data_IF_449004396955
#
_entry.id   IF_449004396955
#
_cell.length_a   1.000
_cell.length_b   1.000
_cell.length_c   1.000
_cell.angle_alpha   90.00
_cell.angle_beta   90.00
_cell.angle_gamma   90.00
#
_symmetry.space_group_name_H-M   'P 1'
#
loop_
_entity.id
_entity.type
_entity.pdbx_description
1 polymer ?
#
# COMPACT_ATOMS: atom_id res chain seq x y z
N UNK A 1 0.10 -9.17 -12.60
CA UNK A 1 1.87 -9.09 -12.43
C UNK A 1 2.46 -9.64 -11.19
N UNK A 2 3.57 -10.44 -12.23
CA UNK A 2 4.24 -11.48 -10.92
C UNK A 2 5.68 -10.37 -10.59
N UNK A 3 5.88 -11.20 -9.63
CA UNK A 3 7.42 -10.62 -8.97
C UNK A 3 8.18 -10.47 -9.57
N UNK A 4 8.57 -11.58 -11.11
CA UNK A 4 9.17 -11.62 -11.96
C UNK A 4 9.30 -10.05 -12.84
N UNK A 5 7.73 -9.96 -12.97
CA UNK A 5 7.29 -8.57 -14.09
C UNK A 5 8.14 -7.01 -13.20
N UNK A 6 8.10 -7.56 -12.24
CA UNK A 6 8.26 -6.17 -11.09
C UNK A 6 10.10 -6.15 -10.79
N UNK A 7 10.57 -7.24 -11.02
CA UNK A 7 12.08 -7.34 -11.30
C UNK A 7 12.46 -6.90 -12.61
N UNK A 8 11.98 -6.99 -13.58
CA UNK A 8 12.06 -6.63 -15.33
C UNK A 8 12.05 -4.93 -14.94
N UNK A 9 10.91 -4.67 -14.48
CA UNK A 9 10.53 -2.96 -14.73
C UNK A 9 11.10 -2.27 -13.71
N UNK A 10 11.79 -3.43 -12.72
CA UNK A 10 13.13 -2.20 -11.86
C UNK A 10 14.18 -1.92 -12.84
N UNK A 11 14.39 -3.05 -13.34
CA UNK A 11 15.65 -3.29 -14.16
C UNK A 11 15.56 -1.83 -15.42
N UNK A 12 14.15 -1.83 -16.11
CA UNK A 12 13.56 -0.70 -17.05
C UNK A 12 14.21 0.41 -16.51
N UNK A 13 13.21 0.93 -15.19
CA UNK A 13 13.30 2.23 -14.39
C UNK A 13 14.91 2.56 -14.39
N UNK A 14 15.42 1.84 -13.70
CA UNK A 14 17.13 1.92 -13.24
C UNK A 14 17.75 2.27 -14.73
N UNK A 15 17.50 1.64 -15.93
CA UNK A 15 18.47 1.55 -17.27
C UNK A 15 18.21 3.43 -18.09
N UNK A 16 17.07 3.70 -17.37
CA UNK A 16 16.47 5.03 -18.11
C UNK A 16 17.63 6.19 -17.52
N UNK A 17 18.01 6.79 -19.01
CA UNK A 17 19.36 7.82 -19.01
C UNK A 17 19.38 9.22 -17.65
N UNK A 18 18.17 9.21 -17.15
CA UNK A 18 18.29 10.13 -16.22
C UNK A 18 18.97 9.48 -14.77
N UNK A 19 19.09 8.49 -14.73
CA UNK A 19 19.47 7.21 -13.61
C UNK A 19 21.18 7.06 -13.92
N UNK A 20 21.14 6.90 -15.08
CA UNK A 20 22.58 5.78 -15.35
C UNK A 20 23.47 6.69 -14.84
N UNK A 21 24.12 7.97 -14.55
CA UNK A 21 25.21 8.80 -13.51
C UNK A 21 25.34 8.18 -12.40
N UNK A 22 23.81 7.62 -11.70
CA UNK A 22 23.65 7.27 -9.95
C UNK A 22 23.55 5.64 -10.19
N UNK A 23 24.00 4.84 -10.89
CA UNK A 23 23.52 3.77 -11.53
C UNK A 23 25.04 2.87 -11.66
N UNK A 24 24.85 1.63 -10.44
CA UNK A 24 26.32 1.54 -10.55
C UNK A 24 25.79 -0.35 -10.63
N UNK A 25 26.67 -1.68 -10.90
CA UNK A 25 26.49 -2.48 -11.39
C UNK A 25 25.23 -3.15 -10.81
N UNK A 26 24.54 -4.18 -11.33
CA UNK A 26 23.28 -4.97 -10.35
C UNK A 26 23.98 -5.74 -9.36
N UNK A 27 23.66 -6.03 -8.40
CA UNK A 27 24.12 -6.92 -7.01
C UNK A 27 23.27 -8.12 -6.80
N UNK A 28 22.02 -7.72 -7.32
CA UNK A 28 21.25 -9.23 -6.94
C UNK A 28 20.19 -8.70 -7.88
N UNK A 29 19.39 -9.65 -9.08
CA UNK A 29 20.05 -10.90 -8.97
C UNK A 29 21.08 -11.28 -9.83
N UNK A 30 21.95 -9.94 -10.80
CA UNK A 30 22.80 -9.79 -11.05
C UNK A 30 22.65 -9.80 -12.69
N UNK A 31 23.25 -9.13 -13.64
CA UNK A 31 22.74 -8.79 -14.78
C UNK A 31 22.82 -9.99 -16.19
N UNK A 32 23.51 -11.14 -15.58
CA UNK A 32 23.42 -12.22 -16.23
C UNK A 32 22.02 -13.45 -15.95
N UNK A 33 21.42 -12.90 -14.85
CA UNK A 33 20.30 -13.31 -15.13
C UNK A 33 19.20 -13.38 -15.34
N UNK A 34 18.87 -13.54 -17.00
CA UNK A 34 17.78 -12.98 -17.59
C UNK A 34 16.41 -13.97 -17.95
N UNK A 35 16.90 -15.38 -17.58
CA UNK A 35 16.16 -16.24 -17.50
C UNK A 35 14.76 -16.22 -16.72
N UNK A 36 13.43 -16.76 -17.40
CA UNK A 36 12.15 -16.33 -16.36
C UNK A 36 13.01 -17.91 -15.44
N UNK A 37 13.43 -19.21 -15.42
CA UNK A 37 13.66 -19.84 -14.24
C UNK A 37 14.70 -19.42 -13.50
N UNK A 38 15.79 -18.55 -14.22
CA UNK A 38 17.35 -17.78 -13.09
C UNK A 38 16.24 -16.74 -12.33
N UNK A 39 15.37 -16.15 -12.74
CA UNK A 39 14.51 -15.12 -12.13
C UNK A 39 13.56 -15.48 -10.87
N UNK A 40 13.14 -16.74 -11.55
CA UNK A 40 12.06 -17.77 -10.39
C UNK A 40 12.78 -17.91 -10.18
N UNK A 41 13.61 -18.91 -9.70
CA UNK A 41 14.77 -19.31 -8.80
C UNK A 41 15.28 -18.35 -8.00
N UNK A 42 16.14 -17.23 -8.34
CA UNK A 42 15.84 -15.87 -7.14
C UNK A 42 15.42 -15.40 -6.45
N UNK A 43 13.79 -15.00 -7.42
CA UNK A 43 12.56 -14.95 -6.42
C UNK A 43 12.03 -16.22 -5.45
N UNK A 44 12.39 -17.24 -5.48
CA UNK A 44 12.01 -18.72 -4.58
C UNK A 44 12.83 -18.67 -3.21
N UNK A 45 14.20 -17.86 -3.54
CA UNK A 45 15.87 -17.65 -2.49
C UNK A 45 15.40 -16.79 -1.41
N UNK A 46 15.03 -15.63 -2.40
CA UNK A 46 14.94 -14.38 -1.33
C UNK A 46 13.80 -13.19 -1.24
N UNK A 47 12.53 -14.39 -2.23
CA UNK A 47 11.41 -13.21 -1.59
C UNK A 47 10.85 -13.26 -0.37
N UNK A 48 10.99 -12.31 0.08
CA UNK A 48 10.08 -12.01 2.11
C UNK A 48 9.10 -10.98 2.17
N UNK A 49 8.23 -10.93 3.26
CA UNK A 49 7.53 -10.34 3.37
C UNK A 49 7.58 -8.90 3.68
N UNK A 50 6.94 -8.04 2.65
CA UNK A 50 6.98 -6.63 3.09
C UNK A 50 6.47 -5.76 4.42
N UNK A 51 6.39 -6.96 5.30
CA UNK A 51 6.10 -6.58 6.82
C UNK A 51 4.66 -6.05 7.06
N UNK A 52 3.37 -5.59 5.97
CA UNK A 52 2.79 -4.97 5.74
C UNK A 52 1.62 -5.36 6.10
N UNK A 53 1.50 -5.95 7.59
CA UNK A 53 0.23 -6.56 8.23
C UNK A 53 -0.93 -5.51 8.22
N UNK A 54 -2.07 -6.22 7.69
CA UNK A 54 -3.29 -5.86 7.87
C UNK A 54 -4.59 -6.12 7.93
N UNK A 55 -5.65 -5.93 8.16
CA UNK A 55 -7.09 -7.11 8.19
C UNK A 55 -6.91 -7.82 9.23
N UNK A 56 -6.60 -7.48 9.81
CA UNK A 56 -7.07 -8.87 11.55
C UNK A 56 -8.49 -8.36 11.86
N UNK A 57 -8.56 -6.91 11.80
CA UNK A 57 -9.97 -6.41 12.85
C UNK A 57 -10.92 -5.86 11.97
N UNK A 58 -11.21 -6.50 11.01
CA UNK A 58 -11.56 -5.36 9.62
C UNK A 58 -12.99 -4.77 9.50
N UNK A 59 -12.88 -3.19 9.26
CA UNK A 59 -14.18 -2.60 9.80
C UNK A 59 -14.97 -3.23 8.16
N UNK A 60 -16.71 -2.84 8.88
CA UNK A 60 -17.30 -3.28 7.96
C UNK A 60 -18.86 -3.06 8.27
N UNK A 61 -19.83 -3.51 7.43
CA UNK A 61 -21.13 -3.22 8.37
C UNK A 61 -21.69 -3.50 9.81
N UNK A 62 -22.65 -3.20 10.45
CA UNK A 62 -23.33 -4.10 11.13
C UNK A 62 -23.26 -5.35 11.29
N UNK A 63 -24.37 -5.54 9.81
CA UNK A 63 -24.36 -7.13 9.51
C UNK A 63 -23.30 -8.03 8.97
N UNK A 64 -21.98 -7.27 8.68
CA UNK A 64 -21.47 -8.04 7.88
C UNK A 64 -20.46 -9.05 9.13
N UNK A 65 -20.83 -10.25 9.10
CA UNK A 65 -20.26 -10.88 9.98
C UNK A 65 -18.89 -11.48 9.83
N UNK A 66 -18.16 -10.67 9.27
CA UNK A 66 -16.48 -11.10 9.00
C UNK A 66 -15.80 -9.56 9.48
N UNK A 67 -16.51 -8.49 9.94
CA UNK A 67 -16.24 -7.46 10.15
C UNK A 67 -16.10 -7.60 12.08
N UNK A 68 -15.17 -6.73 12.57
CA UNK A 68 -14.72 -6.51 14.05
C UNK A 68 -14.90 -5.38 14.40
N UNK A 69 -14.84 -3.79 13.25
CA UNK A 69 -15.30 -2.38 13.83
C UNK A 69 -16.22 -2.02 12.71
N UNK A 70 -16.90 -1.35 13.42
CA UNK A 70 -17.76 -0.46 12.67
C UNK A 70 -17.40 0.81 11.82
N UNK A 71 -17.79 1.75 10.77
CA UNK A 71 -17.11 2.76 10.17
C UNK A 71 -16.68 4.09 10.88
N UNK A 72 -17.29 3.64 12.31
CA UNK A 72 -16.45 5.00 13.39
C UNK A 72 -15.39 4.49 14.28
N UNK A 73 -14.49 3.12 13.84
CA UNK A 73 -13.52 2.56 14.40
C UNK A 73 -14.07 2.01 15.79
N UNK A 74 -15.44 1.59 15.99
CA UNK A 74 -15.99 1.09 17.33
C UNK A 74 -15.63 -0.20 16.98
N UNK A 75 -15.53 -0.98 18.24
CA UNK A 75 -15.66 -2.68 18.01
C UNK A 75 -17.33 -3.12 18.38
N UNK A 76 -17.77 -3.61 17.11
CA UNK A 76 -18.97 -4.43 17.49
C UNK A 76 -19.07 -5.10 18.74
N UNK A 77 -20.19 -4.73 19.74
CA UNK A 77 -20.61 -5.36 21.32
C UNK A 77 -19.98 -4.60 21.96
N UNK A 78 -19.57 -3.53 21.86
CA UNK A 78 -19.06 -2.53 22.98
C UNK A 78 -19.37 -1.14 23.08
N UNK A 79 -19.13 -0.89 24.05
CA UNK A 79 -19.71 0.91 24.01
C UNK A 79 -18.48 1.65 24.08
N UNK A 80 -17.48 1.25 24.03
CA UNK A 80 -15.93 2.47 24.37
C UNK A 80 -15.11 1.48 24.53
N UNK A 81 -14.68 0.57 22.94
CA UNK A 81 -13.68 0.14 22.38
C UNK A 81 -13.83 0.39 21.08
N UNK A 82 -12.68 1.30 20.64
CA UNK A 82 -12.48 1.14 19.12
C UNK A 82 -11.10 0.73 18.83
N UNK A 83 -10.52 0.46 17.55
CA UNK A 83 -9.50 0.12 16.66
C UNK A 83 -9.07 1.44 15.70
N UNK A 84 -8.10 1.54 16.13
CA UNK A 84 -7.73 2.80 14.47
C UNK A 84 -6.09 2.35 14.30
N UNK A 85 -6.10 1.13 13.82
CA UNK A 85 -4.69 1.48 12.45
C UNK A 85 -4.99 0.16 11.48
N UNK A 86 -3.65 -0.02 11.00
CA UNK A 86 -4.11 -0.68 9.72
C UNK A 86 -5.48 -2.10 10.10
N UNK A 87 -5.01 -2.94 11.10
CA UNK A 87 -5.62 -3.87 11.35
C UNK A 87 -6.69 -3.31 11.03
N UNK A 88 -7.85 -2.60 10.79
CA UNK A 88 -9.18 -1.91 10.66
C UNK A 88 -9.46 -2.29 8.49
N UNK A 89 -8.13 -2.17 8.00
CA UNK A 89 -8.35 -1.93 6.60
C UNK A 89 -8.80 -3.18 6.02
N UNK A 90 -10.04 -3.40 5.06
CA UNK A 90 -10.24 -4.71 4.61
C UNK A 90 -9.56 -5.07 3.89
N UNK A 91 -8.51 -4.61 2.64
CA UNK A 91 -7.50 -4.97 1.69
C UNK A 91 -6.37 -3.69 1.94
N UNK A 92 -5.39 -4.76 1.93
CA UNK A 92 -3.95 -3.91 1.86
C UNK A 92 -3.97 -2.89 0.73
N UNK A 93 -3.12 -1.81 1.15
CA UNK A 93 -3.19 -1.12 0.55
C UNK A 93 -2.10 -1.04 -0.73
N UNK A 94 -2.05 -0.19 -1.92
CA UNK A 94 -1.28 -0.46 -3.06
C UNK A 94 0.27 -0.12 -2.76
N UNK A 95 0.35 0.69 -1.31
CA UNK A 95 1.23 1.71 -0.83
C UNK A 95 1.78 1.41 0.12
N UNK A 96 2.89 1.61 1.13
CA UNK A 96 3.02 1.55 2.52
C UNK A 96 1.86 1.99 3.43
N UNK A 97 1.91 1.06 4.46
CA UNK A 97 0.86 1.20 5.30
C UNK A 97 0.69 2.24 6.27
N UNK A 98 2.02 2.89 6.44
CA UNK A 98 2.59 3.87 7.73
C UNK A 98 1.77 5.16 7.15
N UNK A 99 1.47 5.82 6.45
CA UNK A 99 0.95 7.03 6.43
C UNK A 99 -0.70 6.73 6.25
N UNK A 100 -1.11 5.91 6.01
CA UNK A 100 -2.55 5.59 5.98
C UNK A 100 -2.94 4.88 7.53
N UNK A 101 -2.32 4.12 8.35
CA UNK A 101 -2.26 4.05 9.56
C UNK A 101 -2.65 5.51 10.61
N UNK A 102 -1.08 6.22 10.48
CA UNK A 102 -1.40 7.77 10.71
C UNK A 102 -2.40 8.13 10.47
N UNK A 103 -3.17 8.22 9.28
CA UNK A 103 -4.48 9.33 8.65
C UNK A 103 -5.52 8.55 9.74
N UNK A 104 -5.74 6.94 9.50
CA UNK A 104 -6.84 6.62 10.26
C UNK A 104 -6.49 6.91 12.16
N UNK A 105 -5.79 6.67 12.73
CA UNK A 105 -5.52 6.96 13.92
C UNK A 105 -6.02 8.41 14.24
N UNK A 106 -5.60 9.43 13.17
CA UNK A 106 -6.36 11.22 13.38
C UNK A 106 -7.57 11.03 13.19
N UNK A 107 -8.41 10.43 12.42
CA UNK A 107 -9.92 10.31 11.77
C UNK A 107 -10.41 9.74 12.93
N UNK A 108 -9.95 8.63 13.46
CA UNK A 108 -10.74 8.09 14.88
C UNK A 108 -10.64 8.49 16.29
N UNK A 109 -9.34 9.68 16.42
CA UNK A 109 -9.52 9.98 17.16
C UNK A 109 -10.80 11.45 17.54
N UNK A 110 -10.68 12.44 15.74
CA UNK A 110 -11.73 13.21 15.72
C UNK A 110 -13.30 12.60 15.69
N UNK A 111 -13.58 11.29 15.64
CA UNK A 111 -14.36 10.78 15.93
C UNK A 111 -15.19 10.53 17.46
N UNK A 112 -13.73 9.78 18.30
CA UNK A 112 -14.00 9.44 19.35
C UNK A 112 -14.42 10.72 20.35
N UNK A 113 -13.76 11.91 19.99
CA UNK A 113 -13.76 13.53 20.32
C UNK A 113 -14.79 14.07 20.06
N UNK A 114 -15.69 13.63 19.05
CA UNK A 114 -17.04 14.42 18.71
C UNK A 114 -16.70 15.99 17.74
N UNK A 115 -15.65 15.88 17.40
CA UNK A 115 -14.94 17.07 16.69
C UNK A 115 -15.78 17.02 14.95
N UNK A 116 -15.51 18.17 14.59
CA UNK A 116 -16.53 18.46 13.44
C UNK A 116 -15.16 17.78 12.08
N UNK A 117 -16.01 17.30 11.14
CA UNK A 117 -15.07 17.13 10.16
C UNK A 117 -14.20 18.25 9.55
N UNK A 118 -13.53 17.40 8.85
CA UNK A 118 -12.62 18.74 8.31
C UNK A 118 -13.07 18.83 6.98
N UNK A 119 -13.24 20.16 6.16
CA UNK A 119 -13.70 20.61 5.10
C UNK A 119 -13.45 20.11 3.97
N UNK A 120 -14.31 19.60 2.97
CA UNK A 120 -13.57 18.37 2.05
C UNK A 120 -12.70 19.60 1.20
N UNK A 121 -11.54 18.99 1.14
CA UNK A 121 -10.70 19.57 0.09
C UNK A 121 -11.17 19.49 -1.49
N UNK A 122 -11.51 20.69 -2.30
CA UNK A 122 -11.94 20.68 -3.46
C UNK A 122 -10.68 20.98 -4.51
N UNK A 123 -9.16 20.87 -4.02
CA UNK A 123 -7.77 20.52 -4.83
C UNK A 123 -8.41 19.89 -6.36
N UNK A 124 -8.32 19.68 -7.35
CA UNK A 124 -8.52 19.11 -8.62
C UNK A 124 -7.03 18.19 -8.48
N UNK A 125 -6.95 17.03 -8.56
CA UNK A 125 -5.72 16.44 -8.75
C UNK A 125 -5.08 16.92 -9.93
N UNK A 126 -3.90 16.78 -10.48
CA UNK A 126 -3.15 17.14 -11.39
C UNK A 126 -3.23 15.78 -12.27
N UNK A 127 -3.88 15.69 -13.58
CA UNK A 127 -3.48 14.79 -14.37
C UNK A 127 -3.23 15.36 -15.53
N UNK A 128 -2.14 14.03 -15.58
CA UNK A 128 -1.35 14.64 -16.92
C UNK A 128 -1.80 14.61 -18.64
N UNK A 129 -1.95 15.91 -19.25
CA UNK A 129 -2.85 15.90 -20.62
C UNK A 129 -2.77 14.69 -21.32
N UNK A 130 -1.60 13.65 -21.39
CA UNK A 130 -1.71 12.52 -22.28
C UNK A 130 -1.35 11.49 -21.53
N UNK A 131 -1.78 11.58 -20.15
CA UNK A 131 -1.90 10.39 -19.56
C UNK A 131 -2.33 8.97 -19.39
N UNK A 132 -3.11 8.78 -20.62
CA UNK A 132 -3.71 7.78 -21.41
C UNK A 132 -2.89 7.17 -22.20
N UNK A 133 -1.79 8.05 -22.93
CA UNK A 133 -1.23 7.63 -24.24
C UNK A 133 0.50 7.52 -23.47
N UNK A 134 0.73 8.33 -22.84
CA UNK A 134 1.69 8.45 -22.39
C UNK A 134 2.00 8.95 -20.24
N UNK A 135 3.03 8.28 -19.81
CA UNK A 135 3.35 8.86 -18.45
C UNK A 135 3.95 9.78 -18.14
N UNK A 136 4.99 10.70 -19.19
CA UNK A 136 5.03 11.61 -19.42
C UNK A 136 5.48 12.11 -20.38
#
# INVERSE_FOLDING_TARGET
MCIRDRLRLSREILSQEALVPFKGDEIQPGDDVVSDEGLDEFIKNNCESAYHTCGTCKIGKEDDPSSVVLNDCKVKGFSNLYLADSSIFPQICNGNLNAPSIMTGEKASDHILGKPLLAPSNLQPYTHPNWQNSQR
#
